data_IF_296816090559
#
_entry.id   IF_296816090559
#
_cell.length_a   1.000
_cell.length_b   1.000
_cell.length_c   1.000
_cell.angle_alpha   90.00
_cell.angle_beta   90.00
_cell.angle_gamma   90.00
#
_symmetry.space_group_name_H-M   'P 1'
#
loop_
_entity.id
_entity.type
_entity.pdbx_description
1 polymer ?
#
# COMPACT_ATOMS: atom_id res chain seq x y z
N UNK A 1 15.68 -8.39 -23.64
CA UNK A 1 14.31 -8.85 -23.85
C UNK A 1 14.52 -10.39 -22.42
N UNK A 2 13.13 -10.47 -22.43
CA UNK A 2 12.70 -11.34 -20.63
C UNK A 2 12.89 -10.56 -19.35
N UNK A 3 11.81 -9.59 -18.89
CA UNK A 3 10.74 -10.50 -18.77
C UNK A 3 10.49 -11.44 -17.86
N UNK A 4 10.06 -10.95 -16.59
CA UNK A 4 8.97 -11.75 -15.73
C UNK A 4 9.10 -12.15 -14.42
N UNK A 5 10.34 -11.86 -13.70
CA UNK A 5 10.14 -13.10 -12.39
C UNK A 5 10.74 -11.82 -11.49
N UNK A 6 9.32 -11.38 -10.59
CA UNK A 6 9.84 -10.89 -9.18
C UNK A 6 8.36 -10.54 -8.23
N UNK A 7 7.48 -11.19 -8.87
CA UNK A 7 5.96 -11.64 -8.00
C UNK A 7 6.17 -12.52 -7.15
N UNK A 8 7.12 -13.78 -7.42
CA UNK A 8 7.54 -14.80 -7.30
C UNK A 8 7.98 -15.29 -5.49
N UNK A 9 8.73 -14.09 -5.07
CA UNK A 9 9.25 -14.79 -3.83
C UNK A 9 8.47 -14.16 -2.81
N UNK A 10 7.15 -14.42 -2.50
CA UNK A 10 6.34 -14.53 -1.49
C UNK A 10 5.88 -15.43 -1.54
N UNK A 11 6.10 -16.71 -2.62
CA UNK A 11 5.55 -18.30 -2.53
C UNK A 11 6.65 -18.90 -2.31
N UNK A 12 7.74 -18.78 -1.97
CA UNK A 12 8.62 -20.27 -2.04
C UNK A 12 9.19 -20.76 -0.85
N UNK A 13 9.33 -20.16 0.31
CA UNK A 13 9.28 -20.21 1.39
C UNK A 13 8.10 -21.88 2.37
N UNK A 14 7.19 -21.98 1.32
CA UNK A 14 5.86 -22.59 1.25
C UNK A 14 6.83 -23.78 0.88
N UNK A 15 7.41 -25.06 1.08
CA UNK A 15 7.48 -26.36 0.86
C UNK A 15 6.51 -27.07 -0.38
N UNK A 16 6.65 -27.14 -1.06
CA UNK A 16 5.82 -27.55 -2.30
C UNK A 16 4.22 -27.53 -2.69
N UNK A 17 4.12 -25.93 -2.77
CA UNK A 17 2.80 -25.44 -2.90
C UNK A 17 2.62 -25.53 -4.03
N UNK A 18 1.78 -26.41 -4.72
CA UNK A 18 0.84 -26.47 -6.42
C UNK A 18 0.50 -25.35 -6.36
N UNK A 19 0.52 -24.42 -7.64
CA UNK A 19 0.16 -23.30 -8.09
C UNK A 19 -1.82 -23.32 -8.37
N UNK A 20 -2.23 -22.47 -7.98
CA UNK A 20 -3.48 -22.32 -8.30
C UNK A 20 -4.30 -22.31 -7.05
N UNK A 21 -4.01 -22.06 -5.97
CA UNK A 21 -4.47 -21.34 -4.91
C UNK A 21 -5.21 -19.81 -5.22
N UNK A 22 -6.24 -19.78 -5.62
CA UNK A 22 -6.61 -18.48 -5.40
C UNK A 22 -6.40 -17.58 -4.64
N UNK A 23 -6.28 -16.09 -4.79
CA UNK A 23 -6.41 -15.26 -3.62
C UNK A 23 -7.30 -15.38 -2.69
N UNK A 24 -8.73 -15.82 -2.88
CA UNK A 24 -9.61 -16.74 -2.07
C UNK A 24 -9.25 -17.67 -1.35
N UNK A 25 -8.67 -18.35 -1.39
CA UNK A 25 -8.06 -19.76 -0.63
C UNK A 25 -7.52 -19.67 0.42
N UNK A 26 -6.69 -18.20 0.00
CA UNK A 26 -6.01 -17.90 1.56
C UNK A 26 -7.08 -17.28 2.21
N UNK A 27 -7.59 -16.23 1.70
CA UNK A 27 -8.73 -15.81 2.73
C UNK A 27 -9.95 -16.64 3.02
N UNK A 28 -10.31 -17.62 2.76
CA UNK A 28 -11.82 -18.70 3.02
C UNK A 28 -11.16 -19.34 4.83
N UNK A 29 -9.83 -19.61 4.83
CA UNK A 29 -9.19 -20.29 6.44
C UNK A 29 -8.98 -18.70 7.25
N UNK A 30 -10.40 -18.39 7.60
CA UNK A 30 -9.98 -17.45 8.74
C UNK A 30 -8.90 -17.30 10.03
N UNK A 31 -7.69 -17.36 9.57
CA UNK A 31 -6.57 -16.86 10.40
C UNK A 31 -7.13 -15.56 10.97
N UNK A 32 -7.79 -15.20 12.33
CA UNK A 32 -7.32 -13.80 13.10
C UNK A 32 -5.82 -13.99 13.39
N UNK A 33 -5.19 -13.09 12.75
CA UNK A 33 -3.79 -13.07 13.12
C UNK A 33 -3.91 -12.26 14.59
N UNK A 34 -4.28 -12.58 15.62
CA UNK A 34 -3.58 -11.98 17.04
C UNK A 34 -2.43 -11.61 16.91
N UNK A 35 -2.32 -9.96 16.64
CA UNK A 35 -1.13 -9.56 17.10
C UNK A 35 -0.79 -9.23 18.32
N UNK A 36 0.19 -9.67 19.09
CA UNK A 36 1.04 -9.38 20.04
C UNK A 36 0.73 -7.97 20.19
N UNK A 37 -0.54 -7.83 21.58
CA UNK A 37 -0.80 -6.42 22.16
C UNK A 37 -2.23 -6.27 21.77
N UNK A 38 -3.17 -6.98 21.31
CA UNK A 38 -4.43 -6.81 21.90
C UNK A 38 -5.40 -5.91 20.62
N UNK A 39 -4.40 -5.89 19.46
CA UNK A 39 -5.15 -4.69 18.39
C UNK A 39 -5.34 -5.99 17.24
N UNK A 40 -7.29 -6.14 16.82
CA UNK A 40 -7.65 -6.88 16.35
C UNK A 40 -7.84 -6.48 15.15
N UNK A 41 -7.06 -6.62 14.17
CA UNK A 41 -7.12 -6.10 12.74
C UNK A 41 -7.96 -7.45 11.80
N UNK A 42 -8.94 -6.62 11.36
CA UNK A 42 -9.98 -7.52 10.50
C UNK A 42 -9.32 -7.81 9.53
N UNK A 43 -9.75 -9.06 8.73
CA UNK A 43 -9.22 -9.55 7.18
C UNK A 43 -9.56 -8.44 6.64
N UNK A 44 -10.63 -7.89 6.40
CA UNK A 44 -11.38 -6.98 5.69
C UNK A 44 -10.50 -5.80 6.00
N UNK A 45 -9.92 -5.26 6.51
CA UNK A 45 -9.22 -4.20 6.97
C UNK A 45 -7.76 -4.14 5.92
N UNK A 46 -6.98 -5.42 5.97
CA UNK A 46 -6.05 -5.77 4.62
C UNK A 46 -6.65 -5.70 3.45
N UNK A 47 -8.21 -6.37 2.97
CA UNK A 47 -7.99 -6.65 2.13
C UNK A 47 -8.58 -4.83 1.31
N UNK A 48 -9.30 -4.37 2.37
CA UNK A 48 -9.68 -3.09 1.70
C UNK A 48 -8.63 -2.07 1.17
N UNK A 49 -7.83 -1.74 1.78
CA UNK A 49 -6.03 -1.15 1.82
C UNK A 49 -5.77 -1.87 -0.01
N UNK A 50 -5.61 -3.05 0.15
CA UNK A 50 -5.48 -3.70 -1.51
C UNK A 50 -6.19 -2.72 -2.29
N UNK A 51 -7.89 -3.15 -1.77
CA UNK A 51 -8.74 -3.02 -3.19
C UNK A 51 -8.76 -1.72 -3.75
N UNK A 52 -8.38 -0.84 -2.21
CA UNK A 52 -8.36 0.95 -2.37
C UNK A 52 -7.21 1.42 -2.99
N UNK A 53 -6.32 1.04 -2.57
CA UNK A 53 -4.96 1.19 -3.98
C UNK A 53 -4.89 0.76 -4.73
N UNK A 54 -5.28 -0.62 -5.51
CA UNK A 54 -5.91 -0.56 -6.35
C UNK A 54 -6.61 0.17 -7.87
N UNK A 55 -7.76 0.25 -6.80
CA UNK A 55 -8.84 1.69 -7.28
C UNK A 55 -8.12 2.90 -8.08
N UNK A 56 -7.46 3.24 -6.62
CA UNK A 56 -6.46 4.45 -7.17
C UNK A 56 -5.66 4.13 -8.13
N UNK A 57 -5.07 3.02 -8.06
CA UNK A 57 -4.36 2.86 -9.11
C UNK A 57 -4.98 3.11 -11.14
N UNK A 58 -6.57 2.70 -10.67
CA UNK A 58 -6.56 3.15 -12.25
C UNK A 58 -7.39 4.16 -11.99
N UNK A 59 -7.49 5.04 -10.93
CA UNK A 59 -8.95 6.16 -11.27
C UNK A 59 -7.68 7.47 -10.53
N UNK A 60 -6.85 7.02 -10.56
CA UNK A 60 -5.99 8.52 -9.32
C UNK A 60 -4.83 9.45 -11.02
N UNK A 61 -5.07 8.81 -12.00
CA UNK A 61 -4.07 9.30 -13.32
C UNK A 61 -4.77 10.34 -13.86
N UNK A 62 -6.12 9.91 -13.66
CA UNK A 62 -7.05 10.49 -14.97
C UNK A 62 -7.58 11.69 -14.25
N UNK A 63 -7.23 11.82 -13.23
CA UNK A 63 -7.64 13.56 -12.47
C UNK A 63 -8.98 13.47 -12.33
N UNK A 64 -9.68 12.56 -12.02
CA UNK A 64 -11.10 12.17 -11.39
C UNK A 64 -11.41 12.72 -10.51
N UNK A 65 -12.31 13.26 -10.87
CA UNK A 65 -12.87 13.90 -9.09
C UNK A 65 -14.37 12.98 -8.45
N UNK A 66 -13.79 11.69 -8.91
CA UNK A 66 -14.82 10.76 -8.52
C UNK A 66 -15.08 10.74 -6.72
N UNK A 67 -16.34 11.09 -6.26
CA UNK A 67 -16.04 10.91 -4.53
C UNK A 67 -15.80 9.84 -4.21
N UNK A 68 -15.91 8.47 -4.88
CA UNK A 68 -15.24 7.59 -4.19
C UNK A 68 -13.78 7.29 -4.50
N UNK A 69 -12.80 8.50 -4.69
CA UNK A 69 -11.17 8.56 -4.86
C UNK A 69 -11.57 8.68 -3.67
N UNK A 70 -12.11 9.84 -3.03
CA UNK A 70 -11.68 10.23 -1.60
C UNK A 70 -11.78 9.78 -0.52
N UNK A 71 -13.00 8.77 -0.77
CA UNK A 71 -13.83 7.68 0.17
C UNK A 71 -12.54 6.56 0.07
N UNK A 72 -11.80 6.56 -0.74
CA UNK A 72 -10.92 4.89 -0.49
C UNK A 72 -9.77 5.95 -0.02
N UNK A 73 -9.35 7.14 -0.02
CA UNK A 73 -8.29 8.05 0.56
C UNK A 73 -8.63 7.61 2.08
N UNK A 74 -9.79 7.98 2.88
CA UNK A 74 -10.27 8.21 3.90
C UNK A 74 -9.99 6.99 4.40
N UNK A 75 -10.19 5.74 3.81
CA UNK A 75 -10.51 4.74 4.32
C UNK A 75 -9.16 3.89 4.66
N UNK A 76 -8.04 4.07 3.37
CA UNK A 76 -6.84 3.72 3.87
C UNK A 76 -6.28 4.80 4.63
N UNK A 77 -6.29 5.65 5.04
CA UNK A 77 -6.21 6.45 5.75
C UNK A 77 -6.50 6.51 7.71
N UNK A 78 -7.72 5.72 7.90
CA UNK A 78 -7.66 5.24 8.97
C UNK A 78 -7.68 3.95 9.00
N UNK A 79 -7.30 3.04 8.16
CA UNK A 79 -6.74 1.88 8.54
C UNK A 79 -5.41 2.15 9.04
N UNK A 80 -4.69 3.11 8.60
CA UNK A 80 -2.96 3.07 8.92
C UNK A 80 -2.72 2.87 10.22
N UNK A 81 -3.14 3.02 11.27
CA UNK A 81 -2.66 2.85 12.55
C UNK A 81 -2.77 1.56 12.78
N UNK A 82 -3.77 0.98 12.64
CA UNK A 82 -4.14 -0.82 12.87
C UNK A 82 -3.28 -1.57 12.38
N UNK A 83 -2.83 -1.16 10.89
CA UNK A 83 -2.31 -2.22 9.83
C UNK A 83 -0.58 -1.93 10.20
N UNK A 84 -0.40 -0.85 10.87
CA UNK A 84 0.72 -0.54 11.38
C UNK A 84 1.03 -1.52 12.52
N UNK A 85 0.30 -1.47 13.89
CA UNK A 85 0.33 -2.15 14.86
C UNK A 85 0.40 -3.80 14.54
N UNK A 86 0.25 -4.50 13.56
CA UNK A 86 0.46 -5.64 13.32
C UNK A 86 1.06 -5.99 11.94
N UNK A 87 2.07 -4.77 11.48
CA UNK A 87 3.51 -5.00 10.72
C UNK A 87 2.83 -5.37 9.15
N UNK A 88 1.98 -4.68 8.74
CA UNK A 88 1.81 -4.92 7.62
C UNK A 88 2.84 -3.63 6.86
N UNK A 89 2.84 -2.76 7.34
CA UNK A 89 4.05 -1.86 6.90
C UNK A 89 5.34 -2.29 6.97
N UNK A 90 5.41 -2.83 8.11
CA UNK A 90 7.26 -3.75 8.17
C UNK A 90 7.01 -4.73 7.27
N UNK A 91 5.76 -5.31 6.26
CA UNK A 91 6.63 -6.14 5.43
C UNK A 91 6.98 -5.56 4.41
N UNK A 92 6.86 -4.54 3.59
CA UNK A 92 7.61 -4.02 2.64
C UNK A 92 8.57 -3.05 3.34
N UNK A 93 9.63 -2.89 2.62
CA UNK A 93 10.28 -1.39 2.99
C UNK A 93 9.75 0.13 2.54
N UNK A 94 9.94 0.68 3.30
CA UNK A 94 9.44 2.37 3.21
C UNK A 94 10.22 2.63 2.16
N UNK A 95 11.07 2.80 1.09
CA UNK A 95 11.24 3.23 0.06
C UNK A 95 10.79 2.10 -1.37
N UNK A 96 9.85 0.54 -1.34
CA UNK A 96 9.10 0.12 -1.93
C UNK A 96 7.99 0.62 -2.23
N UNK A 97 7.59 1.19 -1.46
CA UNK A 97 5.48 2.07 -2.00
C UNK A 97 6.25 3.20 -2.85
N UNK A 98 7.69 3.03 -3.18
CA UNK A 98 7.39 4.91 -4.04
C UNK A 98 8.54 4.26 -5.42
N UNK A 99 8.83 3.18 -5.71
CA UNK A 99 9.55 2.71 -6.63
C UNK A 99 8.92 2.68 -8.04
N UNK A 100 7.22 2.80 -8.10
CA UNK A 100 6.59 2.35 -8.96
C UNK A 100 5.65 3.36 -9.62
N UNK A 101 5.86 4.37 -10.24
CA UNK A 101 5.31 5.79 -10.61
C UNK A 101 3.69 5.15 -11.32
N UNK A 102 3.83 4.14 -12.04
CA UNK A 102 2.55 3.51 -12.44
C UNK A 102 1.59 3.11 -11.49
N UNK A 103 2.00 2.98 -10.39
CA UNK A 103 1.07 2.28 -9.08
C UNK A 103 1.17 3.63 -7.90
N UNK A 104 0.09 4.35 -8.35
CA UNK A 104 0.16 6.16 -7.56
C UNK A 104 -0.99 5.67 -6.42
N UNK A 105 -1.92 4.82 -6.38
CA UNK A 105 -2.52 4.04 -5.36
C UNK A 105 -1.51 3.48 -4.14
N UNK A 106 -0.53 2.88 -4.57
CA UNK A 106 0.29 2.34 -3.73
C UNK A 106 1.45 3.56 -3.05
N UNK A 107 1.57 4.71 -3.95
CA UNK A 107 2.10 5.75 -3.27
C UNK A 107 1.49 6.51 -2.16
N UNK A 108 0.21 6.68 -2.86
CA UNK A 108 -0.88 7.24 -1.74
C UNK A 108 -0.73 6.54 -0.64
N UNK A 109 -0.76 5.48 -0.68
CA UNK A 109 -0.53 4.71 0.52
C UNK A 109 0.78 4.87 1.55
N UNK A 110 2.14 4.76 0.74
CA UNK A 110 3.21 5.04 1.16
C UNK A 110 3.21 6.42 1.95
N UNK A 111 2.42 7.62 1.22
CA UNK A 111 2.25 9.10 1.80
C UNK A 111 1.50 9.05 3.00
N UNK A 112 0.61 8.76 2.71
CA UNK A 112 -0.63 8.40 3.99
C UNK A 112 0.25 7.91 5.01
N UNK A 113 0.86 7.01 4.90
CA UNK A 113 1.31 6.30 5.76
C UNK A 113 2.55 7.19 6.69
N UNK A 114 3.57 7.68 5.87
CA UNK A 114 4.33 8.55 6.27
C UNK A 114 3.68 10.27 7.22
N UNK A 115 3.06 10.44 6.84
CA UNK A 115 1.73 11.29 7.30
C UNK A 115 1.49 11.34 9.00
N UNK A 116 1.17 10.04 8.76
CA UNK A 116 0.92 9.36 10.25
C UNK A 116 2.14 8.87 10.90
N UNK A 117 3.17 8.19 10.39
CA UNK A 117 4.41 8.27 10.84
C UNK A 117 5.57 8.80 10.63
N UNK A 118 5.71 10.24 10.42
CA UNK A 118 6.62 11.30 9.98
C UNK A 118 8.35 10.59 10.27
N UNK A 119 8.47 9.56 11.77
CA UNK A 119 9.90 9.71 11.78
C UNK A 119 10.55 8.06 10.60
N UNK A 120 10.10 7.95 10.05
CA UNK A 120 9.91 6.73 9.52
C UNK A 120 10.46 7.16 7.67
N UNK A 121 10.53 8.84 7.39
CA UNK A 121 10.92 9.47 6.76
C UNK A 121 12.89 9.80 6.33
N UNK A 122 13.00 9.09 5.88
CA UNK A 122 14.26 8.97 5.55
C UNK A 122 14.77 9.75 4.40
N UNK A 123 16.08 10.37 4.62
CA UNK A 123 16.59 10.81 2.93
C UNK A 123 16.47 10.60 1.93
N UNK A 124 16.50 9.17 1.56
CA UNK A 124 16.22 8.48 0.50
C UNK A 124 14.76 8.48 -0.12
N UNK A 125 13.64 8.71 0.60
CA UNK A 125 12.29 8.83 0.87
C UNK A 125 12.14 9.83 0.41
N UNK A 126 12.44 11.02 1.14
CA UNK A 126 12.15 12.32 0.87
C UNK A 126 12.60 13.02 -0.96
N UNK A 127 13.76 12.37 -1.39
CA UNK A 127 14.26 12.51 -2.11
C UNK A 127 13.45 12.04 -3.82
N UNK A 128 13.34 10.44 -3.32
CA UNK A 128 11.79 9.88 -4.08
C UNK A 128 10.41 10.99 -4.43
N UNK A 129 10.61 10.96 -3.32
CA UNK A 129 9.37 12.26 -3.00
C UNK A 129 9.41 13.53 -3.91
N UNK A 130 10.35 14.00 -3.23
CA UNK A 130 10.73 15.08 -4.54
C UNK A 130 10.92 14.89 -6.15
N UNK A 131 11.15 13.92 -6.32
CA UNK A 131 11.25 13.61 -7.64
C UNK A 131 9.73 13.29 -8.28
N UNK A 132 8.96 12.49 -7.34
CA UNK A 132 7.31 11.90 -7.39
C UNK A 132 6.56 12.96 -7.63
N UNK A 133 6.69 14.30 -7.18
CA UNK A 133 6.19 15.17 -6.69
C UNK A 133 5.87 16.41 -8.17
N UNK A 134 6.82 15.90 -9.41
CA UNK A 134 6.69 16.34 -10.77
C UNK A 134 5.89 15.73 -11.13
N UNK A 135 6.24 14.08 -11.43
CA UNK A 135 5.57 13.38 -12.04
C UNK A 135 3.99 12.58 -12.19
N UNK A 136 3.56 12.75 -10.86
CA UNK A 136 2.27 12.49 -10.50
C UNK A 136 1.15 13.36 -10.89
N UNK A 137 -0.03 12.94 -10.33
CA UNK A 137 -1.67 13.20 -10.49
C UNK A 137 -1.37 14.94 -10.01
N UNK A 138 -2.41 15.86 -9.51
CA UNK A 138 -2.13 16.64 -9.01
C UNK A 138 -2.99 16.39 -7.51
N UNK A 139 -3.52 15.38 -7.53
CA UNK A 139 -4.19 15.07 -6.24
C UNK A 139 -2.78 14.33 -5.33
N UNK A 140 -2.25 13.33 -5.72
CA UNK A 140 -1.35 12.77 -5.14
C UNK A 140 0.05 13.85 -5.02
N UNK A 141 0.14 14.74 -5.29
CA UNK A 141 1.09 15.44 -5.56
C UNK A 141 0.81 17.37 -4.64
N UNK A 142 -0.27 16.63 -4.16
CA UNK A 142 -1.17 17.66 -2.79
C UNK A 142 -0.28 17.06 -1.95
N UNK A 143 -0.85 15.68 -1.31
CA UNK A 143 -0.24 14.32 -0.03
C UNK A 143 1.35 14.69 -0.31
N UNK A 144 2.01 14.78 -1.34
CA UNK A 144 3.24 14.50 -0.78
C UNK A 144 3.60 16.01 -0.76
N UNK A 145 3.40 16.94 -1.35
CA UNK A 145 3.82 18.49 -0.87
C UNK A 145 3.73 18.66 0.86
N UNK A 146 2.86 17.73 1.25
CA UNK A 146 2.37 18.08 3.07
C UNK A 146 3.40 17.27 3.70
N UNK A 147 4.15 16.39 3.27
CA UNK A 147 5.65 15.47 3.80
C UNK A 147 7.18 16.81 3.42
N UNK A 148 7.10 17.28 2.44
CA UNK A 148 8.09 17.85 2.24
C UNK A 148 8.38 19.31 2.53
#
# INVERSE_FOLDING_TARGET
MKKYILMTALLVQAGSATMATTAEQIFEKGLESSAHQGIEVRKGTIKALIENALYLDAHLKDGDSDPQVFSCINDIRDSIIGLNAVGVFDTFLAPDWFHDEDKPGNIMAGVLYLQQFPQEMTREIKEKLAHLSHSVAPLLRAEITKLL
#
